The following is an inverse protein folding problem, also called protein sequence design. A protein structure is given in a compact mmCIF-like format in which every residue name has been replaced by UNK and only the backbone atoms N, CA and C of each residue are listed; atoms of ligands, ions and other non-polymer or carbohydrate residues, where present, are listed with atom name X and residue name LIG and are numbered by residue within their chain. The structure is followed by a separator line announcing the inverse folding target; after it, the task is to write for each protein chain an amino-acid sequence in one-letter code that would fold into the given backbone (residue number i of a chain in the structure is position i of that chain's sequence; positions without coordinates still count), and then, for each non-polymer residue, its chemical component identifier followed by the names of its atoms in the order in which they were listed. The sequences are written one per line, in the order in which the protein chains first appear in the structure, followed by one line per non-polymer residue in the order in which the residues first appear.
data_IF_252581206606
#
_entry.id   IF_252581206606
#
_cell.length_a   1.000
_cell.length_b   1.000
_cell.length_c   1.000
_cell.angle_alpha   90.00
_cell.angle_beta   90.00
_cell.angle_gamma   90.00
#
_symmetry.space_group_name_H-M   'P 1'
#
loop_
_entity.id
_entity.type
_entity.pdbx_description
1 polymer ?
#
# COMPACT_ATOMS: atom_id res chain seq x y z
N UNK A 1 -6.17 -15.53 39.35
CA UNK A 1 -5.49 -16.24 37.93
C UNK A 1 -6.18 -15.16 36.79
N UNK A 2 -5.94 -14.73 35.52
CA UNK A 2 -6.53 -14.10 34.93
C UNK A 2 -7.53 -14.72 34.33
N UNK A 3 -8.55 -14.50 33.78
CA UNK A 3 -9.89 -15.34 32.70
C UNK A 3 -8.95 -15.90 31.37
N UNK A 4 -8.45 -17.02 30.93
CA UNK A 4 -8.21 -17.71 29.94
C UNK A 4 -9.76 -17.23 29.08
N UNK A 5 -9.37 -16.07 28.16
CA UNK A 5 -9.90 -15.77 27.07
C UNK A 5 -9.81 -16.64 26.45
N UNK A 6 -10.29 -17.61 25.87
CA UNK A 6 -10.84 -18.69 24.86
C UNK A 6 -11.34 -18.10 23.67
N UNK A 7 -10.62 -17.92 23.00
CA UNK A 7 -10.86 -17.33 21.69
C UNK A 7 -11.58 -17.92 20.87
N UNK A 8 -13.11 -17.27 20.22
CA UNK A 8 -14.26 -17.95 20.52
C UNK A 8 -13.79 -17.98 18.75
N UNK A 9 -13.77 -19.29 17.80
CA UNK A 9 -13.39 -19.68 16.45
C UNK A 9 -14.47 -18.69 15.60
N UNK A 10 -13.75 -18.42 14.78
CA UNK A 10 -14.98 -18.10 13.31
C UNK A 10 -15.88 -19.00 12.79
N UNK A 11 -17.12 -18.81 13.04
CA UNK A 11 -17.73 -19.70 12.36
C UNK A 11 -18.46 -19.43 10.91
N UNK A 12 -18.39 -20.26 9.95
CA UNK A 12 -19.20 -19.62 9.14
C UNK A 12 -20.48 -21.21 8.43
N UNK A 13 -22.03 -20.45 9.21
CA UNK A 13 -23.11 -20.79 8.47
C UNK A 13 -23.77 -21.38 7.11
N UNK A 14 -24.42 -22.21 7.06
CA UNK A 14 -24.90 -22.94 5.29
C UNK A 14 -26.62 -21.95 5.19
N UNK A 15 -26.98 -20.78 6.35
CA UNK A 15 -27.82 -20.12 6.13
C UNK A 15 -27.52 -18.62 5.46
N UNK A 16 -28.88 -18.11 5.25
CA UNK A 16 -28.64 -17.25 4.22
C UNK A 16 -28.02 -16.13 5.09
N UNK A 17 -27.16 -15.05 5.18
CA UNK A 17 -26.40 -14.14 5.49
C UNK A 17 -27.35 -12.87 6.07
N UNK A 18 -27.02 -13.01 7.30
CA UNK A 18 -27.95 -11.55 7.83
C UNK A 18 -27.01 -10.51 8.47
N UNK A 19 -27.55 -9.18 8.28
CA UNK A 19 -26.29 -8.15 8.59
C UNK A 19 -26.83 -7.50 9.95
N UNK A 20 -26.04 -6.43 10.06
CA UNK A 20 -26.60 -5.39 11.31
C UNK A 20 -28.05 -4.93 10.89
N UNK A 21 -28.23 -4.38 12.57
CA UNK A 21 -29.32 -3.66 12.25
C UNK A 21 -29.07 -2.00 12.24
N UNK A 22 -29.81 -0.96 11.23
CA UNK A 22 -29.87 0.04 11.58
C UNK A 22 -29.44 0.74 12.98
N UNK A 23 -29.14 1.31 13.54
CA UNK A 23 -28.76 2.07 14.82
C UNK A 23 -28.06 3.85 15.01
N UNK A 24 -29.22 4.15 13.28
CA UNK A 24 -28.51 5.50 13.50
C UNK A 24 -27.58 6.19 13.05
N UNK A 25 -27.51 6.22 12.02
CA UNK A 25 -26.31 7.09 11.71
C UNK A 25 -24.61 5.77 11.60
N UNK A 26 -24.89 4.64 11.50
CA UNK A 26 -23.99 3.50 12.24
C UNK A 26 -23.80 2.59 10.92
N UNK A 27 -24.30 3.11 9.01
CA UNK A 27 -24.10 2.30 8.31
C UNK A 27 -22.95 2.55 8.04
N UNK A 28 -21.21 3.38 8.23
CA UNK A 28 -20.58 3.49 8.03
C UNK A 28 -19.46 2.43 8.68
N UNK A 29 -20.03 2.13 10.11
CA UNK A 29 -19.37 1.18 10.60
C UNK A 29 -19.96 -0.50 10.01
N UNK A 30 -21.37 -1.03 9.70
CA UNK A 30 -22.13 -1.91 9.53
C UNK A 30 -21.66 -2.20 8.01
N UNK A 31 -21.38 -1.29 7.29
CA UNK A 31 -21.13 -1.30 6.01
C UNK A 31 -19.31 -1.83 5.92
N UNK A 32 -18.45 -0.93 6.49
CA UNK A 32 -16.72 -1.53 6.74
C UNK A 32 -16.77 -2.39 7.12
N UNK A 33 -17.24 -3.34 7.63
CA UNK A 33 -17.26 -4.77 9.12
C UNK A 33 -17.59 -5.57 7.95
N UNK A 34 -18.62 -5.49 7.14
CA UNK A 34 -18.97 -6.74 6.53
C UNK A 34 -18.24 -6.67 5.50
N UNK A 35 -17.75 -5.37 4.76
CA UNK A 35 -16.46 -5.44 3.75
C UNK A 35 -15.21 -5.63 3.93
N UNK A 36 -15.00 -5.73 5.31
CA UNK A 36 -13.67 -6.58 6.30
C UNK A 36 -13.32 -8.04 6.48
N UNK A 37 -14.82 -8.21 6.83
CA UNK A 37 -14.84 -9.55 7.60
C UNK A 37 -16.31 -10.65 7.14
N UNK A 38 -17.27 -10.10 6.28
CA UNK A 38 -18.33 -10.79 6.19
C UNK A 38 -17.90 -12.45 5.47
N UNK A 39 -17.22 -12.04 4.28
CA UNK A 39 -17.33 -13.03 3.44
C UNK A 39 -15.63 -13.66 2.86
N UNK A 40 -14.33 -13.26 3.59
CA UNK A 40 -12.99 -13.44 3.71
C UNK A 40 -12.33 -13.19 4.82
N UNK A 41 -11.32 -13.70 5.05
CA UNK A 41 -10.71 -14.15 6.36
C UNK A 41 -8.68 -13.55 6.41
N UNK A 42 -8.66 -12.46 5.19
CA UNK A 42 -7.54 -12.66 4.79
C UNK A 42 -6.68 -11.24 6.00
N UNK A 43 -8.16 -10.44 6.88
CA UNK A 43 -7.86 -9.47 7.47
C UNK A 43 -8.15 -10.16 9.22
N UNK A 44 -8.48 -11.42 9.27
CA UNK A 44 -9.34 -11.82 10.49
C UNK A 44 -8.26 -11.74 11.74
N UNK A 45 -7.09 -11.95 11.24
CA UNK A 45 -5.23 -11.56 12.08
C UNK A 45 -5.43 -10.46 12.54
N UNK A 46 -6.27 -9.22 12.14
CA UNK A 46 -6.75 -7.87 13.30
C UNK A 46 -7.42 -8.23 14.51
N UNK A 47 -8.29 -9.25 14.58
CA UNK A 47 -9.19 -9.80 15.18
C UNK A 47 -8.55 -10.47 16.48
N UNK A 48 -7.20 -10.89 16.31
CA UNK A 48 -6.72 -12.05 17.64
C UNK A 48 -6.31 -10.77 19.10
N UNK A 49 -5.75 -10.17 18.96
CA UNK A 49 -5.96 -9.06 20.19
C UNK A 49 -6.72 -8.98 21.07
N UNK A 50 -6.05 -9.47 22.22
CA UNK A 50 -7.34 -9.80 23.71
C UNK A 50 -7.29 -8.05 23.53
N UNK A 51 -7.73 -7.07 23.06
CA UNK A 51 -8.85 -5.81 23.40
C UNK A 51 -9.95 -6.21 23.85
N UNK A 52 -10.88 -4.96 24.18
CA UNK A 52 -12.29 -4.62 24.41
C UNK A 52 -12.93 -4.85 22.92
N UNK A 53 -12.13 -3.72 22.57
CA UNK A 53 -12.57 -3.33 20.97
C UNK A 53 -12.29 -4.62 19.94
N UNK A 54 -10.96 -5.61 19.98
CA UNK A 54 -11.38 -6.54 19.39
C UNK A 54 -12.18 -7.86 19.54
N UNK A 55 -12.79 -7.55 21.07
CA UNK A 55 -13.67 -8.99 21.34
C UNK A 55 -15.01 -8.20 20.60
N UNK A 56 -15.12 -6.82 20.97
CA UNK A 56 -16.31 -6.29 20.05
C UNK A 56 -16.73 -6.65 18.41
N UNK A 57 -15.77 -6.18 17.90
CA UNK A 57 -15.38 -6.43 16.52
C UNK A 57 -15.69 -8.26 16.45
N UNK A 58 -14.93 -9.10 16.71
CA UNK A 58 -15.43 -10.21 16.92
C UNK A 58 -16.49 -11.47 17.31
N UNK A 59 -17.25 -10.44 18.18
CA UNK A 59 -18.53 -10.65 18.35
C UNK A 59 -19.47 -10.27 17.17
N UNK A 60 -19.32 -9.17 16.73
CA UNK A 60 -20.12 -8.85 15.76
C UNK A 60 -19.94 -9.36 14.52
N UNK A 61 -18.74 -9.61 13.73
CA UNK A 61 -18.53 -10.73 13.38
C UNK A 61 -18.77 -11.90 13.19
N UNK A 62 -18.60 -12.79 13.91
CA UNK A 62 -18.98 -14.03 13.87
C UNK A 62 -20.80 -14.19 13.92
N UNK A 63 -21.37 -13.29 14.37
CA UNK A 63 -22.92 -13.30 13.97
C UNK A 63 -23.19 -12.86 12.89
N UNK A 64 -22.33 -12.48 12.12
CA UNK A 64 -22.63 -11.92 10.50
C UNK A 64 -22.44 -13.38 9.79
N UNK A 65 -21.38 -13.91 10.06
CA UNK A 65 -21.01 -15.39 9.57
C UNK A 65 -21.68 -16.36 10.04
N UNK A 66 -22.52 -16.28 10.78
CA UNK A 66 -23.14 -17.65 12.14
C UNK A 66 -24.77 -16.90 10.92
N UNK A 67 -24.60 -16.41 10.05
CA UNK A 67 -26.40 -15.77 9.29
C UNK A 67 -26.79 -15.15 10.71
N UNK A 68 -26.82 -14.79 11.78
CA UNK A 68 -27.28 -14.06 12.91
C UNK A 68 -27.43 -12.24 12.84
N UNK A 69 -28.51 -11.85 12.73
CA UNK A 69 -28.38 -9.83 12.88
C UNK A 69 -27.67 -9.43 13.82
N UNK A 70 -26.79 -8.70 13.23
CA UNK A 70 -26.33 -7.85 15.09
C UNK A 70 -27.91 -6.48 15.62
N UNK A 71 -28.09 -7.08 16.71
CA UNK A 71 -29.10 -6.84 17.00
C UNK A 71 -28.39 -5.13 17.05
N UNK A 72 -29.98 -4.63 17.72
CA UNK A 72 -29.41 -2.85 18.39
C UNK A 72 -28.39 -2.38 19.47
N UNK A 73 -28.78 -3.52 20.20
CA UNK A 73 -27.97 -3.39 21.43
C UNK A 73 -26.52 -3.75 20.92
N UNK A 74 -25.99 -4.75 20.21
CA UNK A 74 -25.12 -5.11 19.91
C UNK A 74 -23.98 -4.05 19.70
N UNK A 75 -24.78 -3.39 18.76
CA UNK A 75 -23.95 -2.54 17.36
C UNK A 75 -24.13 -0.95 18.44
N UNK A 76 -24.93 -0.93 19.24
CA UNK A 76 -24.62 0.08 20.56
C UNK A 76 -23.46 -0.12 21.64
N UNK A 77 -22.96 -1.64 21.79
CA UNK A 77 -22.29 -1.73 22.59
C UNK A 77 -21.04 -1.97 21.62
N UNK A 78 -21.19 -2.02 20.18
CA UNK A 78 -19.78 -1.99 19.33
C UNK A 78 -19.43 -0.20 19.28
N UNK A 79 -20.25 0.41 19.44
CA UNK A 79 -19.96 1.97 19.30
C UNK A 79 -19.59 2.41 20.35
N UNK A 80 -19.66 1.61 21.31
CA UNK A 80 -19.01 2.09 22.93
C UNK A 80 -18.00 1.51 22.69
N UNK A 81 -17.46 0.15 22.36
CA UNK A 81 -16.01 -0.04 22.35
C UNK A 81 -15.36 0.77 21.39
N UNK A 82 -16.05 1.24 20.23
CA UNK A 82 -15.18 2.00 19.24
C UNK A 82 -14.87 3.78 20.34
N UNK A 83 -15.45 4.19 20.80
CA UNK A 83 -15.55 5.39 21.51
C UNK A 83 -14.39 5.29 22.29
N UNK A 84 -14.50 3.99 23.26
CA UNK A 84 -13.74 3.50 24.35
C UNK A 84 -12.27 3.32 23.86
N UNK A 85 -11.92 3.19 22.66
CA UNK A 85 -10.74 3.12 21.58
C UNK A 85 -10.45 4.27 20.99
N UNK A 86 -10.71 5.23 21.24
CA UNK A 86 -10.54 7.05 21.13
C UNK A 86 -11.10 7.03 19.69
N UNK A 87 -12.30 6.92 19.43
CA UNK A 87 -13.30 7.21 18.21
C UNK A 87 -14.00 8.04 18.31
N UNK A 88 -13.70 9.45 18.99
CA UNK A 88 -14.81 10.08 19.60
C UNK A 88 -15.30 11.23 18.30
N UNK A 89 -16.16 11.04 17.53
CA UNK A 89 -16.86 11.18 16.58
C UNK A 89 -18.29 11.82 16.25
N UNK A 90 -18.52 11.55 17.67
CA UNK A 90 -20.11 12.10 17.90
C UNK A 90 -21.52 10.96 17.44
N UNK A 91 -22.29 11.12 17.31
CA UNK A 91 -22.99 10.05 16.70
C UNK A 91 -23.63 10.24 15.38
N UNK A 92 -23.09 11.48 14.65
CA UNK A 92 -23.42 11.81 13.32
C UNK A 92 -22.94 10.82 12.26
N UNK A 93 -23.10 10.91 11.03
CA UNK A 93 -22.44 10.25 10.10
C UNK A 93 -20.97 10.24 10.34
N UNK A 94 -20.47 9.19 9.65
CA UNK A 94 -18.96 9.65 9.97
C UNK A 94 -18.65 8.97 8.52
N UNK A 95 -17.02 9.68 7.96
CA UNK A 95 -16.22 9.16 6.72
C UNK A 95 -15.96 7.43 7.36
N UNK A 96 -16.25 6.33 6.11
CA UNK A 96 -15.97 5.07 6.15
C UNK A 96 -14.31 4.68 6.56
N UNK A 97 -13.68 5.99 5.96
CA UNK A 97 -12.22 5.50 5.26
C UNK A 97 -11.25 5.77 6.27
N UNK A 98 -11.66 6.90 7.04
CA UNK A 98 -11.39 7.51 8.26
C UNK A 98 -11.75 6.35 9.40
N UNK A 99 -12.70 6.13 9.43
CA UNK A 99 -13.26 4.57 10.37
C UNK A 99 -12.06 3.31 9.94
N UNK A 100 -11.79 3.07 8.86
CA UNK A 100 -10.82 2.12 8.32
C UNK A 100 -9.41 2.61 8.73
N UNK A 101 -8.94 3.89 8.60
CA UNK A 101 -7.60 4.50 9.30
C UNK A 101 -7.64 4.36 10.97
N UNK A 102 -8.58 4.76 11.38
CA UNK A 102 -8.68 4.28 12.95
C UNK A 102 -8.54 2.71 13.16
N UNK A 103 -9.76 1.93 12.77
CA UNK A 103 -9.41 0.56 13.41
C UNK A 103 -8.42 -0.08 12.92
N UNK A 104 -7.52 0.43 11.85
CA UNK A 104 -6.32 -0.04 11.15
C UNK A 104 -4.80 -0.05 12.18
N UNK A 105 -5.19 1.63 12.81
CA UNK A 105 -4.25 1.92 14.19
C UNK A 105 -4.84 1.02 15.28
N UNK A 106 -6.02 1.44 15.87
CA UNK A 106 -6.32 0.47 16.73
C UNK A 106 -5.73 -0.96 16.77
N UNK A 107 -6.12 -1.16 15.90
CA UNK A 107 -5.41 -2.89 15.80
C UNK A 107 -4.01 -3.33 15.42
N UNK A 108 -3.65 -2.20 15.25
CA UNK A 108 -2.10 -2.44 14.93
C UNK A 108 -1.92 -3.18 14.02
N UNK A 109 -2.56 -2.92 12.92
CA UNK A 109 -2.63 -3.29 11.16
C UNK A 109 -1.16 -3.20 10.68
N UNK A 110 -0.74 -4.13 10.13
CA UNK A 110 0.96 -4.05 9.02
C UNK A 110 0.62 -3.20 8.33
N UNK A 111 1.63 -2.56 7.15
CA UNK A 111 1.45 -1.37 6.72
C UNK A 111 1.82 -2.24 5.20
N UNK A 112 1.35 -1.74 4.18
CA UNK A 112 1.49 -2.01 2.73
C UNK A 112 2.95 -1.15 2.30
N UNK A 113 3.44 -1.95 1.79
CA UNK A 113 5.01 -1.16 1.46
C UNK A 113 5.21 -1.12 0.22
N UNK A 114 5.93 0.36 -0.45
CA UNK A 114 5.57 0.60 -1.76
C UNK A 114 7.46 1.63 -1.68
N UNK A 115 7.59 0.94 -2.80
CA UNK A 115 9.09 1.55 -3.21
C UNK A 115 8.98 2.33 -4.44
N UNK A 116 9.74 3.62 -3.79
CA UNK A 116 9.69 4.91 -4.16
C UNK A 116 10.82 5.04 -5.48
N UNK A 117 10.59 4.97 -7.23
CA UNK A 117 11.60 5.57 -7.90
C UNK A 117 11.81 7.02 -8.28
N UNK A 118 12.32 7.98 -8.12
CA UNK A 118 12.45 9.00 -8.37
C UNK A 118 13.28 9.48 -9.64
N UNK A 119 11.97 9.29 -10.83
CA UNK A 119 12.79 9.50 -12.18
C UNK A 119 13.00 11.60 -12.30
N UNK A 120 14.50 11.58 -12.56
CA UNK A 120 14.74 12.56 -13.45
C UNK A 120 15.84 13.11 -14.14
N UNK A 121 16.00 14.34 -14.71
CA UNK A 121 17.15 13.93 -16.08
C UNK A 121 18.88 14.47 -15.23
N UNK A 122 18.76 14.55 -13.83
CA UNK A 122 20.15 14.36 -13.16
C UNK A 122 20.65 13.34 -12.89
N UNK A 123 21.95 13.32 -13.02
CA UNK A 123 22.73 12.31 -12.29
C UNK A 123 21.87 11.28 -11.35
N UNK A 124 21.95 10.00 -11.29
CA UNK A 124 20.89 9.26 -10.22
C UNK A 124 21.76 9.57 -8.73
N UNK A 125 20.83 9.85 -7.93
CA UNK A 125 20.66 10.01 -6.18
C UNK A 125 20.45 8.79 -5.52
N UNK A 126 21.33 8.70 -4.50
CA UNK A 126 20.94 7.68 -3.54
C UNK A 126 19.41 8.02 -2.67
N UNK A 127 19.18 9.26 -2.81
CA UNK A 127 17.68 9.44 -2.36
C UNK A 127 16.64 9.46 -3.48
N UNK A 128 17.16 9.31 -4.64
CA UNK A 128 15.91 8.86 -5.60
C UNK A 128 15.19 7.83 -5.21
N UNK A 129 15.77 6.92 -4.48
CA UNK A 129 15.02 5.18 -3.85
C UNK A 129 14.71 5.33 -2.71
N UNK A 130 13.02 5.52 -2.49
CA UNK A 130 12.41 5.52 -0.64
C UNK A 130 11.47 4.56 -0.76
N UNK A 131 11.84 4.18 0.30
CA UNK A 131 10.61 3.07 0.94
C UNK A 131 9.60 4.00 1.49
N UNK A 132 8.46 3.83 1.38
CA UNK A 132 6.98 4.71 2.12
C UNK A 132 6.02 3.08 2.02
N UNK A 133 5.29 3.44 3.32
CA UNK A 133 4.06 2.83 3.77
C UNK A 133 2.53 3.33 3.95
N UNK A 134 1.90 2.49 3.22
CA UNK A 134 0.74 2.91 3.00
C UNK A 134 -0.41 1.80 3.70
N UNK A 135 -1.67 2.27 4.02
CA UNK A 135 -2.68 1.17 4.54
C UNK A 135 -3.97 1.97 3.72
N UNK A 136 -4.01 2.65 2.83
CA UNK A 136 -5.10 3.05 1.75
C UNK A 136 -4.52 3.59 0.97
N UNK A 137 -4.79 3.52 -0.37
CA UNK A 137 -4.36 3.95 -1.69
C UNK A 137 -5.28 4.71 -1.96
N UNK A 138 -5.24 6.07 -2.09
CA UNK A 138 -6.02 7.01 -2.54
C UNK A 138 -6.08 7.29 -3.53
N UNK A 139 -7.04 7.44 -4.59
CA UNK A 139 -7.02 7.10 -6.08
C UNK A 139 -7.91 8.70 -6.47
N UNK A 140 -7.16 9.09 -7.21
CA UNK A 140 -7.86 10.38 -8.16
C UNK A 140 -8.61 10.09 -8.72
N UNK A 141 -10.14 10.64 -8.89
CA UNK A 141 -11.10 10.10 -10.03
C UNK A 141 -11.73 10.92 -11.45
N UNK A 142 -10.78 11.43 -12.00
CA UNK A 142 -11.29 12.07 -13.21
C UNK A 142 -11.97 12.00 -14.49
N UNK A 143 -12.27 13.52 -14.71
CA UNK A 143 -14.01 13.33 -15.49
C UNK A 143 -13.39 11.85 -16.84
N UNK A 144 -14.67 11.45 -16.68
CA UNK A 144 -14.64 10.91 -18.12
C UNK A 144 -13.74 11.00 -19.51
N UNK A 145 -13.36 10.41 -20.71
CA UNK A 145 -12.73 10.51 -21.38
C UNK A 145 -13.98 11.07 -22.36
N UNK A 146 -13.75 11.95 -23.39
CA UNK A 146 -15.22 12.26 -24.62
C UNK A 146 -15.36 10.73 -25.10
N UNK A 147 -14.00 9.60 -25.17
CA UNK A 147 -14.00 8.51 -26.04
C UNK A 147 -14.54 7.26 -25.32
N UNK A 148 -14.64 7.73 -23.98
CA UNK A 148 -15.14 6.34 -23.34
C UNK A 148 -15.85 7.03 -22.46
N UNK A 149 -17.61 6.06 -21.89
CA UNK A 149 -18.39 6.52 -21.06
C UNK A 149 -17.75 6.18 -19.41
N UNK A 150 -16.73 5.53 -19.31
CA UNK A 150 -16.31 5.38 -17.59
C UNK A 150 -15.12 5.07 -17.84
N UNK A 151 -14.51 5.47 -16.63
CA UNK A 151 -12.81 5.58 -16.42
C UNK A 151 -12.38 4.13 -15.80
N UNK A 152 -11.90 3.79 -16.32
CA UNK A 152 -11.17 2.58 -16.09
C UNK A 152 -10.56 2.35 -14.48
N UNK A 153 -9.96 1.81 -13.69
CA UNK A 153 -9.66 1.39 -12.64
C UNK A 153 -8.47 1.44 -12.61
N UNK A 154 -8.14 0.51 -13.77
CA UNK A 154 -7.00 0.23 -14.26
C UNK A 154 -6.16 1.51 -14.19
N UNK A 155 -6.56 2.56 -15.24
CA UNK A 155 -5.92 4.00 -15.28
C UNK A 155 -5.83 4.74 -13.98
N UNK A 156 -6.82 4.64 -12.90
CA UNK A 156 -6.64 5.10 -11.69
C UNK A 156 -5.06 4.51 -11.04
N UNK A 157 -5.03 3.26 -11.07
CA UNK A 157 -3.93 2.62 -10.24
C UNK A 157 -2.91 2.96 -11.49
N UNK A 158 -2.50 2.96 -12.50
CA UNK A 158 -1.43 3.78 -13.52
C UNK A 158 -0.88 4.74 -12.90
N UNK A 159 -1.93 5.89 -12.97
CA UNK A 159 -1.94 6.98 -12.20
C UNK A 159 -0.93 7.02 -11.10
N UNK A 160 -1.65 6.59 -10.27
CA UNK A 160 -1.41 5.88 -8.37
C UNK A 160 0.10 5.92 -8.73
N UNK A 161 0.76 4.63 -9.66
CA UNK A 161 1.80 4.22 -9.41
C UNK A 161 2.62 4.65 -9.96
N UNK A 162 2.61 5.79 -11.43
CA UNK A 162 3.38 5.86 -12.55
C UNK A 162 3.18 7.11 -13.18
N UNK A 163 2.43 8.08 -12.66
CA UNK A 163 2.19 9.40 -13.09
C UNK A 163 2.70 10.28 -11.72
N UNK A 164 2.93 10.23 -11.14
CA UNK A 164 2.99 11.04 -9.68
C UNK A 164 3.95 12.08 -9.94
N UNK A 165 3.97 13.58 -10.24
CA UNK A 165 4.88 14.19 -10.30
C UNK A 165 5.72 14.72 -9.08
N UNK A 166 6.65 15.16 -8.95
CA UNK A 166 7.14 15.80 -7.40
C UNK A 166 8.01 16.88 -8.08
N UNK A 167 7.09 18.21 -8.22
CA UNK A 167 8.23 18.88 -8.55
C UNK A 167 9.07 19.83 -7.63
N UNK A 168 10.18 20.96 -8.01
CA UNK A 168 11.02 21.69 -7.22
C UNK A 168 11.71 20.50 -6.31
N UNK A 169 11.94 19.36 -7.04
CA UNK A 169 12.77 18.75 -6.33
C UNK A 169 14.52 19.18 -5.84
N UNK A 170 14.89 19.26 -5.08
CA UNK A 170 16.48 19.73 -5.02
C UNK A 170 17.69 18.39 -5.64
N UNK A 171 18.23 18.43 -5.81
CA UNK A 171 19.52 17.83 -6.69
C UNK A 171 20.87 18.67 -6.97
N UNK A 172 21.48 18.26 -6.00
CA UNK A 172 22.65 19.01 -6.27
C UNK A 172 22.98 20.29 -6.86
N UNK A 173 21.97 20.82 -5.88
CA UNK A 173 21.83 22.66 -5.28
C UNK A 173 20.71 23.00 -6.37
N UNK A 174 20.39 21.94 -7.50
CA UNK A 174 19.70 22.53 -8.57
C UNK A 174 17.92 22.14 -8.17
N UNK A 175 17.06 23.10 -8.61
CA UNK A 175 15.61 22.91 -8.38
C UNK A 175 15.25 21.46 -10.01
N UNK A 176 14.84 20.21 -9.34
CA UNK A 176 13.87 19.50 -11.01
C UNK A 176 12.88 19.26 -10.61
N UNK A 177 12.20 18.46 -11.94
CA UNK A 177 10.72 18.68 -11.98
C UNK A 177 10.87 16.20 -12.13
N UNK A 178 10.39 16.19 -11.23
CA UNK A 178 11.18 14.68 -11.05
C UNK A 178 9.81 13.63 -11.24
N UNK A 179 9.46 12.65 -12.17
CA UNK A 179 8.49 11.68 -12.01
C UNK A 179 8.84 10.47 -10.83
N UNK A 180 7.75 10.34 -10.02
CA UNK A 180 7.91 9.22 -9.16
C UNK A 180 7.81 7.98 -9.45
N UNK A 181 7.92 6.57 -10.26
CA UNK A 181 7.08 5.14 -10.18
C UNK A 181 7.39 4.38 -8.76
N UNK A 182 6.36 4.00 -8.79
CA UNK A 182 6.36 2.85 -7.40
C UNK A 182 6.09 1.48 -7.95
N UNK A 183 7.06 0.67 -7.15
CA UNK A 183 6.48 -0.48 -6.89
C UNK A 183 6.15 -1.21 -5.63
N UNK A 184 5.24 -2.43 -5.76
CA UNK A 184 4.66 -2.64 -4.33
C UNK A 184 5.10 -3.53 -4.46
N UNK A 185 5.56 -4.20 -2.85
CA UNK A 185 6.20 -5.08 -2.08
C UNK A 185 4.91 -6.47 -1.86
N UNK A 186 5.05 -7.75 -2.28
CA UNK A 186 3.41 -8.49 -1.97
C UNK A 186 3.30 -9.59 -1.08
N UNK A 187 3.75 -8.82 0.26
CA UNK A 187 3.30 -8.59 1.73
C UNK A 187 3.39 -7.46 2.28
N UNK A 188 2.82 -7.82 3.59
CA UNK A 188 3.02 -7.08 4.77
C UNK A 188 4.12 -6.45 5.78
N UNK A 189 4.42 -5.32 5.66
CA UNK A 189 5.54 -4.65 6.89
C UNK A 189 4.73 -4.02 7.98
N UNK A 190 5.22 -4.57 9.01
CA UNK A 190 5.09 -4.10 10.63
C UNK A 190 5.91 -2.85 10.87
N UNK A 191 6.66 -2.87 9.41
CA UNK A 191 7.68 -1.23 9.59
C UNK A 191 7.71 0.09 8.95
N UNK A 192 7.11 0.80 9.29
CA UNK A 192 7.03 2.22 8.79
C UNK A 192 8.23 3.07 8.01
N UNK A 193 8.21 3.46 7.20
CA UNK A 193 9.39 4.21 6.78
C UNK A 193 9.75 5.77 8.03
N UNK A 194 8.92 6.00 8.55
CA UNK A 194 8.72 7.01 10.06
C UNK A 194 9.48 6.30 11.33
N UNK A 195 9.64 4.86 11.16
CA UNK A 195 10.32 4.13 12.59
C UNK A 195 9.57 3.83 13.46
N UNK A 196 8.38 3.32 12.96
CA UNK A 196 7.26 3.39 13.52
C UNK A 196 7.02 1.59 13.45
N UNK A 197 7.19 0.45 14.27
CA UNK A 197 6.83 -0.70 14.36
C UNK A 197 5.50 -0.85 14.96
N UNK A 198 4.50 -2.04 14.27
CA UNK A 198 4.06 -2.18 15.08
C UNK A 198 3.46 -3.82 14.96
N UNK A 199 3.29 -4.02 16.31
CA UNK A 199 3.22 -5.51 17.07
C UNK A 199 2.25 -6.24 15.93
N UNK A 200 1.69 -6.16 15.03
CA UNK A 200 1.45 -6.99 13.96
C UNK A 200 1.92 -8.19 13.41
N UNK A 201 1.75 -9.08 13.65
CA UNK A 201 2.55 -10.54 13.26
C UNK A 201 2.32 -10.84 11.78
N UNK A 202 2.94 -10.63 10.90
CA UNK A 202 2.87 -10.71 9.52
C UNK A 202 2.39 -12.01 9.11
N UNK A 203 3.21 -13.26 9.42
CA UNK A 203 2.87 -14.33 8.93
C UNK A 203 1.39 -14.82 9.38
N UNK A 204 0.43 -14.40 10.42
CA UNK A 204 -1.24 -14.60 10.37
C UNK A 204 -1.97 -14.12 9.17
N UNK A 205 -1.60 -12.98 8.18
CA UNK A 205 -1.85 -12.60 6.75
C UNK A 205 -1.79 -13.63 6.07
N UNK A 206 -2.60 -13.80 5.57
CA UNK A 206 -2.82 -14.99 4.14
C UNK A 206 -2.32 -13.90 3.01
N UNK A 207 -3.08 -12.86 2.36
CA UNK A 207 -2.83 -12.09 1.81
C UNK A 207 -2.55 -10.64 1.81
N UNK A 208 -1.82 -10.02 0.71
CA UNK A 208 -1.62 -8.68 1.29
C UNK A 208 -3.21 -8.54 0.98
N UNK A 209 -3.72 -7.97 1.52
CA UNK A 209 -5.21 -6.59 1.09
C UNK A 209 -5.12 -5.68 1.27
N UNK A 210 -5.50 -5.03 -0.20
CA UNK A 210 -5.00 -3.53 -0.87
C UNK A 210 -6.30 -2.86 -0.31
N UNK A 211 -6.45 -1.95 0.17
CA UNK A 211 -7.64 -1.02 0.32
C UNK A 211 -7.52 0.15 -0.54
N UNK A 212 -8.64 0.64 -1.35
CA UNK A 212 -8.42 1.52 -2.35
C UNK A 212 -9.39 2.99 -2.24
N UNK A 213 -9.47 4.03 -1.82
CA UNK A 213 -10.42 4.84 -1.66
C UNK A 213 -10.36 5.68 -2.99
N UNK A 214 -11.81 5.73 -3.36
CA UNK A 214 -12.10 6.86 -4.92
C UNK A 214 -12.17 8.07 -4.13
N UNK A 215 -11.62 9.14 -4.63
CA UNK A 215 -11.56 10.54 -4.35
C UNK A 215 -12.96 11.32 -4.89
N UNK A 216 -14.00 10.93 -4.79
CA UNK A 216 -14.70 11.02 -4.86
C UNK A 216 -15.57 12.84 -3.82
N UNK A 217 -14.89 13.01 -3.10
CA UNK A 217 -15.20 14.42 -2.78
C UNK A 217 -14.07 15.27 -2.76
N UNK A 218 -14.58 16.46 -3.40
CA UNK A 218 -13.63 17.33 -4.13
C UNK A 218 -13.17 18.33 -2.03
N UNK A 219 -12.25 17.91 -2.20
CA UNK A 219 -11.58 18.76 -1.05
C UNK A 219 -11.40 20.33 -0.86
N UNK A 220 -12.38 20.91 -2.00
CA UNK A 220 -13.07 22.63 -1.72
C UNK A 220 -14.25 22.51 -1.47
N UNK A 221 -14.97 21.92 -2.47
CA UNK A 221 -16.75 22.12 -2.14
C UNK A 221 -17.33 20.83 -1.85
N UNK A 222 -16.64 19.99 -0.85
CA UNK A 222 -16.89 18.75 -0.02
C UNK A 222 -18.29 18.01 -0.87
N UNK A 223 -18.33 18.14 -2.57
CA UNK A 223 -19.91 17.63 -3.36
C UNK A 223 -18.94 16.75 -3.94
N UNK A 224 -20.13 15.94 -3.68
CA UNK A 224 -19.32 13.98 -4.36
C UNK A 224 -19.52 14.37 -5.73
N UNK A 225 -18.41 13.52 -6.42
CA UNK A 225 -18.67 13.72 -7.77
C UNK A 225 -18.94 11.84 -8.34
N UNK A 226 -19.69 11.77 -9.24
CA UNK A 226 -20.39 10.33 -9.43
C UNK A 226 -19.83 10.41 -10.93
N UNK A 227 -19.06 10.31 -11.15
CA UNK A 227 -18.38 10.11 -12.50
C UNK A 227 -18.16 8.40 -12.52
N UNK A 228 -18.37 7.73 -13.32
CA UNK A 228 -19.10 6.31 -13.12
C UNK A 228 -17.34 6.00 -13.29
N UNK A 229 -17.02 4.89 -12.87
CA UNK A 229 -15.86 3.78 -12.48
C UNK A 229 -15.96 2.82 -13.35
N UNK A 230 -15.02 2.30 -14.13
CA UNK A 230 -15.33 0.42 -14.10
C UNK A 230 -14.90 -0.37 -12.82
N UNK A 231 -15.00 -0.81 -12.37
CA UNK A 231 -14.48 -1.82 -11.51
C UNK A 231 -14.15 -3.45 -11.70
N UNK A 232 -13.36 -3.54 -11.84
CA UNK A 232 -13.09 -5.14 -12.23
C UNK A 232 -13.32 -6.09 -11.12
N UNK A 233 -13.76 -7.29 -11.23
CA UNK A 233 -13.18 -8.16 -10.32
C UNK A 233 -12.19 -9.25 -10.33
N UNK A 234 -11.37 -8.80 -11.33
CA UNK A 234 -9.90 -9.25 -11.45
C UNK A 234 -9.52 -8.06 -12.17
N UNK A 235 -7.83 -7.88 -11.92
CA UNK A 235 -7.09 -6.97 -12.83
C UNK A 235 -6.10 -7.58 -12.73
N UNK A 236 -4.90 -7.70 -13.39
CA UNK A 236 -3.65 -7.64 -13.56
C UNK A 236 -3.17 -6.98 -13.13
N UNK A 237 -2.13 -7.33 -12.08
CA UNK A 237 -0.86 -6.23 -11.21
C UNK A 237 0.55 -6.47 -11.53
N UNK A 238 0.99 -7.56 -12.18
CA UNK A 238 1.82 -8.01 -12.44
C UNK A 238 3.26 -6.65 -12.87
N UNK A 239 2.81 -5.65 -13.32
CA UNK A 239 3.12 -4.30 -13.70
C UNK A 239 3.64 -4.07 -12.26
N UNK A 240 2.87 -3.60 -10.86
CA UNK A 240 3.21 -2.83 -9.70
C UNK A 240 3.77 -3.86 -9.21
N UNK A 241 4.15 -5.05 -9.21
CA UNK A 241 5.08 -5.66 -8.36
C UNK A 241 6.62 -6.39 -8.56
N UNK A 242 6.32 -6.20 -10.46
CA UNK A 242 7.59 -7.04 -10.68
C UNK A 242 9.41 -6.98 -10.52
N UNK A 243 9.13 -5.75 -10.21
CA UNK A 243 10.61 -5.60 -8.70
C UNK A 243 11.02 -6.67 -7.91
N UNK A 244 10.03 -6.85 -7.77
CA UNK A 244 9.89 -7.75 -6.37
C UNK A 244 9.17 -8.93 -6.26
N UNK A 245 8.72 -9.78 -7.23
CA UNK A 245 7.98 -10.84 -7.87
C UNK A 245 8.98 -11.46 -7.94
N UNK A 246 9.98 -11.25 -8.69
CA UNK A 246 10.93 -12.65 -9.52
C UNK A 246 10.51 -13.00 -10.04
N UNK A 247 9.81 -12.30 -11.58
CA UNK A 247 9.04 -12.81 -12.76
C UNK A 247 7.40 -13.83 -12.13
N UNK A 248 7.29 -13.26 -11.34
CA UNK A 248 6.32 -14.07 -10.77
C UNK A 248 4.68 -12.91 -11.45
N UNK A 249 3.78 -14.02 -11.71
CA UNK A 249 2.54 -12.84 -12.50
C UNK A 249 2.11 -12.85 -10.89
N UNK A 250 0.88 -11.46 -10.89
CA UNK A 250 -0.03 -11.08 -9.43
C UNK A 250 -1.17 -10.49 -10.46
N UNK A 251 -2.57 -10.54 -9.48
CA UNK A 251 -3.39 -10.46 -9.55
C UNK A 251 -4.13 -10.02 -8.51
N UNK A 252 -5.21 -8.51 -8.39
CA UNK A 252 -5.79 -8.40 -7.76
C UNK A 252 -6.86 -8.93 -7.82
N UNK A 253 -7.39 -9.07 -7.18
CA UNK A 253 -9.24 -9.78 -6.81
C UNK A 253 -9.74 -8.86 -5.98
N UNK A 254 -10.88 -8.73 -6.28
CA UNK A 254 -12.48 -7.74 -5.56
C UNK A 254 -12.82 -8.56 -4.64
N UNK A 255 -12.72 -8.36 -3.33
CA UNK A 255 -13.42 -8.83 -2.69
C UNK A 255 -14.51 -7.76 -1.83
N UNK A 256 -14.76 -6.62 -1.96
CA UNK A 256 -15.69 -6.04 -1.58
C UNK A 256 -15.71 -4.37 -1.83
N UNK A 257 -16.81 -4.15 -2.03
CA UNK A 257 -17.36 -2.54 -2.57
C UNK A 257 -17.94 -1.79 -1.40
N UNK A 258 -17.63 -0.85 -0.46
CA UNK A 258 -18.24 0.11 -0.06
C UNK A 258 -18.72 1.34 -0.72
N UNK A 259 -19.73 1.24 -0.94
CA UNK A 259 -20.45 2.31 -1.60
C UNK A 259 -21.16 3.46 -0.98
N UNK A 260 -21.14 5.05 -0.93
CA UNK A 260 -21.76 5.98 -0.35
C UNK A 260 -22.87 6.71 -1.08
N UNK A 261 -24.23 6.42 -0.67
CA UNK A 261 -25.45 7.18 -1.54
C UNK A 261 -25.65 8.53 -0.34
N UNK A 262 -25.65 9.83 -1.27
CA UNK A 262 -26.33 10.86 -0.85
C UNK A 262 -24.53 11.91 -1.43
N UNK A 263 -25.33 13.48 -1.05
CA UNK A 263 -24.25 14.72 -2.01
C UNK A 263 -22.77 14.65 -1.05
N UNK A 264 -22.94 14.19 0.34
CA UNK A 264 -21.53 14.89 1.06
C UNK A 264 -20.85 13.87 2.30
N UNK A 265 -19.94 13.71 2.56
CA UNK A 265 -19.32 12.75 3.04
C UNK A 265 -19.86 12.61 4.68
N UNK A 266 -20.69 13.60 4.66
CA UNK A 266 -21.11 13.39 6.58
C UNK A 266 -22.80 13.11 6.27
N UNK A 267 -23.66 13.38 5.01
CA UNK A 267 -25.11 12.91 4.80
C UNK A 267 -24.90 12.22 4.24
N UNK A 268 -25.54 11.52 4.08
CA UNK A 268 -25.87 9.71 3.42
C UNK A 268 -26.20 8.73 3.82
N UNK A 269 -25.59 7.70 2.99
CA UNK A 269 -26.40 6.23 3.53
C UNK A 269 -24.93 5.33 2.54
N UNK A 270 -23.71 4.42 3.79
CA UNK A 270 -23.49 3.75 3.23
C UNK A 270 -23.96 2.32 2.76
N UNK A 271 -23.73 1.63 1.69
CA UNK A 271 -24.43 0.55 1.47
C UNK A 271 -22.83 -0.48 1.06
N UNK A 272 -22.25 -1.83 1.47
CA UNK A 272 -21.54 -2.81 1.05
C UNK A 272 -22.18 -3.64 0.35
N UNK A 273 -20.76 -4.33 -0.41
CA UNK A 273 -21.13 -5.42 -1.54
C UNK A 273 -19.99 -5.98 -1.63
N UNK A 274 -20.14 -7.31 -1.40
CA UNK A 274 -19.04 -8.36 -1.19
C UNK A 274 -19.14 -9.40 -2.29
N UNK A 275 -18.48 -9.84 -3.05
CA UNK A 275 -18.08 -11.04 -3.81
C UNK A 275 -17.30 -11.73 -3.73
N UNK A 276 -17.53 -13.14 -4.28
CA UNK A 276 -16.83 -14.24 -4.20
C UNK A 276 -17.40 -15.30 -5.44
N UNK A 277 -16.14 -15.58 -6.19
CA UNK A 277 -16.46 -16.41 -7.54
C UNK A 277 -17.90 -17.58 -7.33
N UNK A 278 -17.49 -18.06 -5.64
CA UNK A 278 -18.73 -19.28 -5.79
C UNK A 278 -20.10 -18.53 -4.98
N UNK A 279 -19.72 -17.57 -4.89
CA UNK A 279 -21.43 -16.98 -3.32
C UNK A 279 -22.17 -15.90 -4.49
N UNK A 280 -21.33 -15.48 -5.80
CA UNK A 280 -21.76 -14.20 -6.42
C UNK A 280 -21.73 -12.64 -5.39
N UNK A 281 -22.27 -12.04 -5.80
CA UNK A 281 -21.86 -10.89 -5.39
C UNK A 281 -23.46 -10.45 -4.27
N UNK A 282 -22.95 -9.63 -2.71
CA UNK A 282 -23.96 -10.17 -1.91
C UNK A 282 -24.24 -8.35 -1.40
N UNK A 283 -25.35 -7.82 -1.43
CA UNK A 283 -25.52 -6.41 -1.12
C UNK A 283 -26.33 -6.50 0.12
N UNK A 284 -25.26 -5.61 1.31
CA UNK A 284 -25.33 -5.87 2.42
C UNK A 284 -25.73 -3.97 3.15
N UNK A 285 -27.16 -3.96 3.18
CA UNK A 285 -27.72 -2.64 3.51
C UNK A 285 -28.39 -2.36 4.77
N UNK A 286 -27.97 -2.03 5.99
CA UNK A 286 -28.48 -2.07 6.68
C UNK A 286 -29.89 -1.61 7.39
N UNK A 287 -30.69 -0.62 6.30
CA UNK A 287 -32.01 -0.13 6.00
C UNK A 287 -32.88 -1.32 5.36
N UNK A 288 -32.12 -2.41 5.00
CA UNK A 288 -33.27 -3.73 4.88
C UNK A 288 -33.65 -4.55 6.10
N UNK A 289 -33.46 -3.92 7.28
CA UNK A 289 -33.86 -5.27 8.42
C UNK A 289 -32.86 -6.02 8.44
N UNK A 290 -31.78 -6.23 8.46
CA UNK A 290 -30.64 -7.01 8.34
C UNK A 290 -30.67 -8.50 7.50
N UNK A 291 -31.32 -8.22 6.33
CA UNK A 291 -31.68 -8.88 4.88
C UNK A 291 -30.25 -8.72 4.65
N UNK A 292 -29.71 -9.77 3.59
CA UNK A 292 -28.46 -9.39 2.65
C UNK A 292 -29.43 -10.38 1.58
N UNK A 293 -28.84 -9.03 0.37
CA UNK A 293 -29.88 -9.48 -1.08
C UNK A 293 -28.66 -10.35 -1.71
N UNK A 294 -28.57 -11.39 -3.35
CA UNK A 294 -27.92 -11.59 -3.85
C UNK A 294 -27.79 -11.69 -5.33
N UNK A 295 -26.99 -11.64 -6.12
CA UNK A 295 -26.80 -11.41 -7.50
C UNK A 295 -25.81 -12.30 -7.79
N UNK A 296 -26.16 -12.92 -9.39
CA UNK A 296 -25.03 -13.53 -9.73
C UNK A 296 -23.56 -12.16 -10.22
N UNK A 297 -22.86 -13.08 -10.73
CA UNK A 297 -21.38 -12.07 -11.68
C UNK A 297 -21.66 -12.45 -13.09
N UNK A 298 -21.52 -11.14 -13.72
CA UNK A 298 -21.75 -11.46 -16.07
C UNK A 298 -20.85 -12.53 -16.14
N UNK A 299 -20.74 -13.85 -16.58
CA UNK A 299 -20.11 -14.67 -16.70
C UNK A 299 -18.35 -13.71 -18.03
N UNK A 300 -18.75 -12.55 -18.17
CA UNK A 300 -17.78 -11.99 -19.62
C UNK A 300 -17.13 -11.10 -18.47
N UNK A 301 -17.78 -10.25 -17.49
CA UNK A 301 -16.86 -9.30 -16.47
C UNK A 301 -16.78 -9.33 -15.26
N UNK A 302 -17.40 -9.98 -14.70
CA UNK A 302 -18.23 -10.59 -13.37
C UNK A 302 -18.93 -9.17 -12.34
N UNK A 303 -18.84 -8.41 -13.28
CA UNK A 303 -19.92 -7.10 -12.78
C UNK A 303 -21.24 -7.85 -12.51
N UNK A 304 -21.91 -7.01 -11.50
CA UNK A 304 -23.33 -8.04 -10.87
C UNK A 304 -23.81 -7.92 -12.01
N UNK A 305 -24.88 -9.11 -12.15
CA UNK A 305 -26.24 -8.61 -12.99
C UNK A 305 -27.08 -8.26 -13.10
N UNK A 306 -27.50 -7.72 -11.98
CA UNK A 306 -28.28 -6.80 -11.64
C UNK A 306 -27.59 -5.48 -11.54
N UNK A 307 -28.39 -4.80 -12.87
CA UNK A 307 -28.25 -3.68 -13.30
C UNK A 307 -27.74 -2.48 -12.76
N UNK A 308 -28.47 -2.24 -11.81
CA UNK A 308 -29.29 -1.51 -11.20
C UNK A 308 -27.64 -0.98 -9.30
N UNK A 309 -26.97 -2.38 -9.64
CA UNK A 309 -25.88 -2.65 -8.75
C UNK A 309 -24.70 -2.19 -9.22
N UNK A 310 -24.58 -2.33 -10.65
CA UNK A 310 -23.12 -2.40 -11.50
C UNK A 310 -23.45 -0.65 -11.64
N UNK A 311 -24.62 -0.29 -11.89
CA UNK A 311 -24.53 0.93 -11.94
C UNK A 311 -24.19 1.92 -10.41
N UNK A 312 -24.50 1.28 -9.59
CA UNK A 312 -24.50 1.98 -8.33
C UNK A 312 -22.92 1.87 -7.83
N UNK A 313 -22.18 0.70 -7.67
CA UNK A 313 -20.66 0.44 -8.23
C UNK A 313 -19.85 1.47 -8.87
N UNK A 314 -20.30 1.86 -10.11
CA UNK A 314 -19.84 2.62 -10.90
C UNK A 314 -19.15 3.71 -10.28
N UNK A 315 -20.18 4.53 -10.08
CA UNK A 315 -21.06 5.86 -9.62
C UNK A 315 -20.53 6.20 -8.33
N UNK A 316 -21.03 5.30 -6.78
CA UNK A 316 -20.81 5.85 -5.77
C UNK A 316 -20.11 4.37 -4.81
N UNK A 317 -18.91 3.96 -5.73
CA UNK A 317 -18.03 3.15 -4.54
C UNK A 317 -17.08 3.77 -4.24
N UNK A 318 -16.65 3.90 -2.99
CA UNK A 318 -15.94 4.87 -2.09
C UNK A 318 -14.45 4.04 -1.83
N UNK A 319 -15.09 3.12 -1.37
CA UNK A 319 -13.58 2.11 -0.98
C UNK A 319 -14.14 0.51 -1.35
N UNK A 320 -12.88 0.34 -2.03
CA UNK A 320 -12.27 -0.95 -2.54
C UNK A 320 -11.40 -1.66 -2.23
N UNK A 321 -11.96 -3.20 -1.85
CA UNK A 321 -10.63 -4.02 -0.70
C UNK A 321 -10.55 -5.24 -1.93
N UNK A 322 -9.13 -5.20 -2.34
CA UNK A 322 -8.74 -6.15 -3.44
C UNK A 322 -7.34 -6.87 -2.72
N UNK A 323 -7.54 -7.98 -3.12
CA UNK A 323 -6.61 -9.01 -2.27
C UNK A 323 -5.41 -9.22 -3.63
N UNK A 324 -4.35 -8.78 -3.08
CA UNK A 324 -3.08 -9.30 -4.29
C UNK A 324 -2.79 -10.73 -3.92
N UNK A 325 -2.88 -11.92 -4.98
CA UNK A 325 -2.70 -13.28 -5.07
C UNK A 325 -1.82 -13.29 -6.38
N UNK A 326 -0.74 -14.67 -6.43
CA UNK A 326 -0.29 -15.29 -7.36
C UNK A 326 -1.08 -15.36 -8.22
N UNK A 327 -0.60 -14.87 -9.76
CA UNK A 327 -1.44 -15.10 -11.02
C UNK A 327 -1.65 -17.22 -11.36
N UNK A 328 -1.02 -17.36 -10.53
CA UNK A 328 -1.20 -18.91 -10.81
C UNK A 328 -2.47 -19.33 -9.79
N UNK A 329 -3.13 -18.72 -9.13
CA UNK A 329 -4.15 -18.59 -8.25
C UNK A 329 -4.12 -19.98 -7.19
N UNK A 330 -2.72 -20.37 -7.14
CA UNK A 330 -2.43 -21.13 -6.30
C UNK A 330 -2.06 -19.94 -4.84
N UNK A 331 -2.37 -20.83 -3.71
CA UNK A 331 -2.49 -20.49 -2.56
C UNK A 331 -1.15 -21.13 -2.12
N UNK A 332 -0.15 -20.07 -2.15
CA UNK A 332 1.44 -20.64 -2.08
C UNK A 332 1.35 -20.47 -0.50
N UNK A 333 1.70 -21.49 0.05
CA UNK A 333 2.05 -21.95 1.38
C UNK A 333 3.25 -20.87 2.45
N UNK A 334 3.04 -20.93 3.73
CA UNK A 334 3.86 -19.78 4.41
C UNK A 334 5.07 -19.83 3.91
N UNK A 335 5.72 -21.36 3.83
CA UNK A 335 7.32 -21.13 3.56
C UNK A 335 7.24 -20.64 2.23
N UNK A 336 6.64 -20.36 0.75
CA UNK A 336 7.03 -19.28 -0.07
C UNK A 336 6.75 -18.00 0.19
N UNK A 337 5.75 -17.39 0.89
CA UNK A 337 5.87 -16.15 1.24
C UNK A 337 6.88 -15.49 2.48
N UNK A 338 7.65 -16.33 3.04
CA UNK A 338 8.97 -16.64 3.58
C UNK A 338 10.06 -16.38 2.75
N UNK A 339 10.40 -17.24 1.25
CA UNK A 339 11.04 -16.80 0.71
C UNK A 339 10.99 -15.83 -0.22
N UNK A 340 9.54 -15.16 -0.38
CA UNK A 340 9.48 -14.08 -1.01
C UNK A 340 10.04 -12.95 -0.23
N UNK A 341 9.79 -13.11 1.15
CA UNK A 341 10.36 -12.01 2.23
C UNK A 341 11.83 -12.12 1.94
N UNK A 342 12.36 -12.99 2.59
CA UNK A 342 13.82 -12.82 2.28
C UNK A 342 14.42 -12.30 0.72
N UNK A 343 13.92 -12.80 -0.37
CA UNK A 343 14.41 -12.25 -1.76
C UNK A 343 14.18 -10.56 -1.36
N UNK A 344 13.04 -9.92 -1.31
CA UNK A 344 12.59 -8.57 -0.77
C UNK A 344 13.19 -8.31 -0.10
N UNK A 345 13.72 -8.51 1.28
CA UNK A 345 14.52 -8.27 2.09
C UNK A 345 16.04 -7.62 1.80
N UNK A 346 16.41 -9.06 1.39
CA UNK A 346 18.18 -9.11 0.24
C UNK A 346 17.65 -7.77 -0.71
N UNK A 347 16.72 -8.03 -1.25
CA UNK A 347 16.70 -6.46 -2.39
C UNK A 347 16.92 -5.61 -1.36
N UNK A 348 15.92 -5.26 -0.89
CA UNK A 348 15.90 -3.65 -0.48
C UNK A 348 17.39 -3.84 0.92
N UNK A 349 18.12 -4.77 1.11
CA UNK A 349 19.08 -4.71 1.97
C UNK A 349 20.12 -3.94 1.05
N UNK A 350 20.42 -4.96 -0.29
CA UNK A 350 21.34 -4.52 -0.88
C UNK A 350 20.95 -3.19 -1.76
N UNK A 351 19.85 -2.77 -1.59
CA UNK A 351 19.54 -1.40 -2.49
C UNK A 351 20.23 0.03 -1.27
N UNK A 352 19.97 -0.32 -0.11
CA UNK A 352 20.33 0.47 1.32
C UNK A 352 22.00 0.07 1.01
N UNK A 353 22.41 -0.90 1.19
CA UNK A 353 23.86 -1.03 0.99
C UNK A 353 24.58 -0.53 0.24
N UNK A 354 23.75 0.19 -1.21
CA UNK A 354 24.55 0.94 -2.11
C UNK A 354 24.44 2.27 -1.76
N UNK A 355 22.85 2.53 -1.35
CA UNK A 355 22.86 3.84 -0.40
C UNK A 355 23.63 4.49 0.01
N UNK A 356 24.04 3.47 1.00
CA UNK A 356 25.65 3.98 2.14
C UNK A 356 26.73 3.76 0.81
N UNK A 357 26.90 2.67 0.43
CA UNK A 357 28.69 2.79 0.18
C UNK A 357 28.73 3.89 -0.53
N UNK A 358 27.63 4.44 -1.79
CA UNK A 358 28.09 6.20 -2.38
C UNK A 358 28.19 7.02 -1.55
N UNK A 359 27.30 6.84 -0.43
CA UNK A 359 27.30 8.05 0.63
C UNK A 359 28.65 8.16 1.27
N UNK A 360 29.48 7.24 1.72
CA UNK A 360 30.47 7.30 1.92
C UNK A 360 31.44 7.59 0.55
N UNK A 361 31.44 6.80 -0.41
CA UNK A 361 32.19 7.38 -1.42
C UNK A 361 32.26 8.78 -1.29
N UNK A 362 31.09 9.57 -1.58
CA UNK A 362 31.07 10.61 -1.71
C UNK A 362 31.51 11.68 -0.77
N UNK A 363 31.58 11.18 0.90
CA UNK A 363 32.29 11.89 1.64
C UNK A 363 34.01 11.79 1.91
N UNK A 364 34.33 10.72 1.44
CA UNK A 364 35.36 10.91 0.91
C UNK A 364 36.16 11.12 -0.38
N UNK A 365 35.43 11.52 -1.03
CA UNK A 365 35.95 12.55 -2.12
C UNK A 365 35.31 14.00 -1.86
N UNK A 366 35.10 14.11 -1.15
CA UNK A 366 34.75 16.32 -0.64
C UNK A 366 35.96 16.21 0.34
N UNK A 367 36.08 15.06 1.14
CA UNK A 367 37.68 15.26 2.33
C UNK A 367 38.78 15.04 1.79
N UNK A 368 38.80 14.05 0.38
CA UNK A 368 39.96 14.21 -0.71
C UNK A 368 40.64 15.08 -1.76
N UNK A 369 39.32 16.25 -1.62
CA UNK A 369 39.08 17.43 -2.84
C UNK A 369 38.83 18.65 -1.62
N UNK A 370 40.10 18.58 -1.24
CA UNK A 370 40.73 19.72 -0.39
C UNK A 370 39.71 21.01 -0.22
N UNK A 371 38.83 21.24 0.37
CA UNK A 371 37.90 22.21 0.25
C UNK A 371 38.06 22.92 1.89
N UNK A 372 39.26 23.35 2.41
CA UNK A 372 39.50 24.23 3.53
C UNK A 372 38.36 24.76 4.62
N UNK A 373 38.13 23.47 5.36
CA UNK A 373 37.03 24.04 6.81
C UNK A 373 37.39 24.95 7.33
N UNK A 374 37.77 26.32 6.86
CA UNK A 374 37.81 27.65 7.96
C UNK A 374 36.94 28.68 7.74
N UNK A 375 35.82 28.28 6.69
CA UNK A 375 35.09 29.29 6.52
C UNK A 375 33.41 29.34 7.19
N UNK A 376 33.17 28.11 7.93
CA UNK A 376 31.80 28.02 8.75
C UNK A 376 32.12 27.85 10.17
N UNK A 377 33.20 28.80 11.06
CA UNK A 377 33.04 29.06 11.99
C UNK A 377 32.47 30.43 12.62
N UNK A 378 32.03 30.51 13.64
CA UNK A 378 31.15 32.11 14.07
C UNK A 378 30.35 32.80 12.67
N UNK A 379 28.59 32.20 13.27
CA UNK A 379 27.76 33.13 14.02
C UNK A 379 26.42 32.70 14.44
N UNK A 380 26.87 33.06 15.97
CA UNK A 380 25.74 32.61 16.57
C UNK A 380 25.23 33.55 17.22
N UNK A 381 24.12 34.70 17.13
CA UNK A 381 23.20 35.57 17.98
C UNK A 381 24.60 36.75 18.52
N UNK A 382 23.97 37.88 18.07
CA UNK A 382 23.86 39.50 19.13
C UNK A 382 23.59 40.41 17.74
N UNK A 383 22.28 41.03 18.16
CA UNK A 383 21.71 42.33 18.64
C UNK A 383 22.84 43.43 18.29
N UNK A 384 21.88 44.63 18.00
CA UNK A 384 22.45 46.19 18.37
C UNK A 384 23.64 46.53 17.79
N UNK A 385 22.92 48.05 17.67
CA UNK A 385 23.73 49.33 17.39
C UNK A 385 24.74 49.45 16.07
N UNK A 386 23.84 50.69 15.22
CA UNK A 386 24.35 52.38 15.01
C UNK A 386 25.98 52.54 14.33
N UNK A 387 25.92 52.93 13.37
CA UNK A 387 25.90 54.10 13.44
C UNK A 387 27.81 54.14 12.30
N UNK A 388 28.21 55.02 11.55
CA UNK A 388 29.54 55.65 11.74
C UNK A 388 30.22 55.37 9.95
N UNK A 389 30.46 56.33 9.47
CA UNK A 389 31.77 57.13 8.67
C UNK A 389 32.77 56.04 7.94
N UNK A 390 32.58 56.22 6.83
CA UNK A 390 34.11 56.87 5.79
C UNK A 390 35.02 56.07 5.68
N UNK A 391 35.23 55.65 3.76
CA UNK A 391 36.54 55.94 3.76
C UNK A 391 37.15 55.07 2.93
N UNK A 392 37.63 55.00 1.86
CA UNK A 392 38.71 55.03 0.97
C UNK A 392 38.85 53.82 0.43
N UNK A 393 38.80 54.20 -0.92
CA UNK A 393 38.92 53.47 -2.24
C UNK A 393 40.44 53.52 -2.57
N UNK A 394 41.21 51.71 -2.85
CA UNK A 394 42.40 51.99 -3.12
C UNK A 394 43.00 50.33 -3.96
N UNK A 395 42.91 50.58 -5.35
CA UNK A 395 42.63 49.51 -6.47
C UNK A 395 44.52 48.96 -6.43
N UNK A 396 44.44 47.55 -6.46
CA UNK A 396 45.58 47.09 -7.33
C UNK A 396 44.80 45.95 -8.20
N UNK A 397 45.01 46.13 -9.14
CA UNK A 397 44.99 45.29 -10.47
C UNK A 397 45.94 44.52 -10.70
N UNK A 398 45.93 43.34 -11.01
CA UNK A 398 46.42 41.98 -11.76
C UNK A 398 47.88 41.95 -12.34
N UNK A 399 48.57 40.47 -12.24
CA UNK A 399 49.26 40.42 -13.35
C UNK A 399 49.59 38.82 -13.19
N UNK A 400 49.03 38.30 -13.76
CA UNK A 400 49.36 36.27 -13.95
C UNK A 400 49.94 36.13 -15.06
N UNK A 401 50.80 35.26 -14.52
CA UNK A 401 51.21 34.02 -15.70
C UNK A 401 51.84 33.04 -15.43
N UNK A 402 51.41 31.55 -15.26
CA UNK A 402 51.05 30.33 -16.46
C UNK A 402 52.06 29.80 -16.38
N UNK A 403 51.91 28.38 -16.54
CA UNK A 403 52.59 27.51 -17.01
C UNK A 403 52.13 25.69 -16.39
N UNK A 404 51.73 24.72 -17.13
CA UNK A 404 51.40 23.50 -17.41
C UNK A 404 52.23 22.32 -17.62
N UNK A 405 52.52 21.57 -16.89
CA UNK A 405 52.43 20.47 -17.97
C UNK A 405 51.71 18.69 -16.70
N UNK A 406 50.51 18.61 -17.91
CA UNK A 406 50.42 17.59 -18.69
C UNK A 406 50.54 15.77 -17.53
N UNK A 407 49.75 15.27 -16.78
CA UNK A 407 49.56 13.86 -17.52
C UNK A 407 48.29 13.82 -17.91
N UNK A 408 48.37 12.30 -18.51
CA UNK A 408 47.06 11.87 -19.05
C UNK A 408 46.61 10.39 -18.18
N UNK A 409 45.17 10.48 -17.35
CA UNK A 409 44.95 9.58 -17.24
C UNK A 409 43.33 8.95 -17.47
N UNK A 410 43.38 8.36 -18.38
CA UNK A 410 42.42 7.68 -19.28
C UNK A 410 41.01 6.90 -18.39
N UNK A 411 40.02 7.82 -17.48
CA UNK A 411 38.65 6.54 -16.81
C UNK A 411 38.20 5.59 -17.99
N UNK A 412 37.97 4.28 -17.80
CA UNK A 412 37.29 3.73 -18.87
C UNK A 412 35.33 4.11 -18.99
N UNK A 413 35.00 4.07 -19.90
CA UNK A 413 34.00 4.11 -20.51
C UNK A 413 33.14 2.97 -19.90
N UNK A 414 32.47 3.10 -18.92
CA UNK A 414 31.62 1.40 -18.14
C UNK A 414 30.21 1.62 -19.07
N UNK A 415 29.80 1.06 -20.06
CA UNK A 415 28.61 0.31 -21.01
C UNK A 415 27.87 -0.45 -20.14
N UNK A 416 26.69 -0.15 -19.87
CA UNK A 416 25.32 -1.09 -19.35
C UNK A 416 25.19 -2.58 -19.28
N UNK A 417 26.40 -3.32 -19.16
CA UNK A 417 26.52 -4.45 -19.67
C UNK A 417 27.02 -5.39 -18.44
N UNK A 418 27.35 -4.63 -17.21
CA UNK A 418 27.77 -5.70 -16.02
C UNK A 418 26.49 -5.84 -15.20
N UNK A 419 25.50 -5.95 -15.63
CA UNK A 419 23.96 -6.25 -14.27
C UNK A 419 23.64 -7.80 -14.51
N UNK A 420 24.65 -8.66 -15.87
CA UNK A 420 24.12 -9.50 -16.17
C UNK A 420 25.23 -11.18 -15.35
N UNK A 421 26.51 -9.94 -15.43
CA UNK A 421 27.81 -10.31 -15.20
C UNK A 421 27.69 -10.85 -13.68
N UNK A 422 27.33 -9.73 -12.84
CA UNK A 422 27.16 -9.35 -11.64
C UNK A 422 26.19 -10.71 -10.79
N UNK A 423 24.92 -10.76 -11.45
CA UNK A 423 23.96 -12.07 -11.50
C UNK A 423 24.42 -13.26 -11.64
N UNK A 424 25.09 -13.80 -12.60
CA UNK A 424 26.26 -15.01 -13.13
C UNK A 424 27.12 -15.44 -12.02
N UNK A 425 28.46 -14.09 -11.67
CA UNK A 425 28.73 -14.33 -10.37
C UNK A 425 28.40 -14.88 -9.17
N UNK A 426 27.35 -14.23 -8.62
CA UNK A 426 26.20 -14.70 -7.69
C UNK A 426 25.97 -16.07 -7.82
N UNK A 427 25.29 -16.21 -8.60
CA UNK A 427 25.17 -17.72 -8.70
C UNK A 427 26.08 -19.16 -9.10
N UNK A 428 26.94 -18.34 -9.40
CA UNK A 428 28.54 -19.52 -9.66
C UNK A 428 28.97 -19.37 -8.42
N UNK A 429 28.65 -18.62 -7.45
CA UNK A 429 29.61 -18.60 -6.17
C UNK A 429 28.43 -19.55 -4.91
N UNK A 430 27.13 -19.74 -5.56
CA UNK A 430 26.51 -20.79 -4.53
C UNK A 430 26.74 -22.28 -4.56
N UNK A 431 27.19 -22.92 -5.94
CA UNK A 431 27.48 -24.32 -6.16
C UNK A 431 28.75 -24.47 -5.65
N UNK A 432 29.82 -23.67 -5.08
CA UNK A 432 30.64 -23.98 -4.82
C UNK A 432 30.98 -24.41 -3.10
N UNK A 433 30.15 -24.39 -2.67
CA UNK A 433 30.12 -24.69 -1.18
C UNK A 433 28.82 -25.77 -1.02
N UNK A 434 29.32 -27.10 -1.81
CA UNK A 434 28.27 -27.89 -1.93
C UNK A 434 27.91 -28.93 0.00
N UNK A 435 26.85 -29.06 0.32
CA UNK A 435 26.34 -30.23 0.50
C UNK A 435 25.93 -31.48 -0.56
N UNK A 436 26.87 -32.24 -0.20
CA UNK A 436 27.48 -33.63 -1.07
C UNK A 436 26.91 -34.72 0.01
N UNK A 437 25.58 -35.61 -0.06
CA UNK A 437 25.47 -37.37 0.03
C UNK A 437 24.88 -37.73 -0.79
N UNK A 438 25.74 -38.40 -1.47
CA UNK A 438 25.08 -39.98 -1.86
C UNK A 438 24.00 -40.51 -1.94
N UNK A 439 23.65 -40.83 -3.52
CA UNK A 439 23.66 -42.52 -4.35
C UNK A 439 22.55 -43.39 -3.70
N UNK A 440 21.70 -43.55 -4.86
CA UNK A 440 21.07 -44.45 -4.86
C UNK A 440 20.86 -44.87 -5.86
N UNK A 441 21.00 -46.16 -6.70
CA UNK A 441 21.21 -46.49 -8.30
C UNK A 441 19.55 -46.86 -8.97
N UNK A 442 19.33 -45.90 -9.92
CA UNK A 442 18.70 -46.57 -10.93
C UNK A 442 18.78 -47.42 -12.14
N UNK A 443 18.76 -48.72 -11.98
CA UNK A 443 18.70 -49.44 -13.31
C UNK A 443 18.50 -49.34 -14.77
N UNK A 444 19.42 -48.93 -16.39
CA UNK A 444 18.49 -48.58 -17.31
C UNK A 444 17.14 -49.11 -17.60
N UNK A 445 16.10 -48.70 -18.38
CA UNK A 445 14.99 -48.83 -19.02
C UNK A 445 15.60 -49.90 -20.30
N UNK A 446 14.89 -51.02 -20.50
CA UNK A 446 14.82 -51.68 -21.93
C UNK A 446 13.70 -51.02 -22.94
N UNK A 447 14.48 -50.78 -24.06
CA UNK A 447 13.60 -50.46 -25.47
C UNK A 447 13.44 -52.00 -25.81
N UNK A 448 11.65 -52.10 -26.37
CA UNK A 448 11.72 -53.01 -27.33
C UNK A 448 9.75 -53.63 -27.26
N UNK A 449 9.32 -52.68 -28.31
CA UNK A 449 8.78 -54.02 -29.12
C UNK A 449 7.13 -53.88 -28.70
#
# INVERSE_FOLDING_TARGET
MPPTHTLLPLQRAHQSPRNFRNAGNSCYISSLLVSLFADFDALDALLLAPTPLCDALRRAVNLVRSAQPVSLPRVRALRAALIDAGWHRGTGQQDVAELLAFLFDALSAPFVPLYNNILHARTPDPADHVPSTERLLWLDVPPPPPSAPRVHLRALLDDYFFAQTRPGLRRQGVGVDATVAKSLLPFYTPDRETGETVRATRHKFRYLTLPLALKRFGAHSGEKRRDPVSIPTALDCTDYVNEFAGGARYSMLLRSVVCHRGPSIGAGHYVAYTYGPRVGWRQWNDLDEGAVRSARGSAATGEPEREMWAEEIARDSYLLLYELVPGDGEVKGAAWRTELQILADAHLAAQRQFQEDRSAALRVSADAGGVDASYFARRRFCSCASAGDDGVVGKALFLGRDRRTSEKTALPRFCGACYICILMLILARCEVHGFGATSRFGAPFEVGS
#
